data_IF_667105230475
#
_entry.id   IF_667105230475
#
_cell.length_a   1.000
_cell.length_b   1.000
_cell.length_c   1.000
_cell.angle_alpha   90.00
_cell.angle_beta   90.00
_cell.angle_gamma   90.00
#
_symmetry.space_group_name_H-M   'P 1'
#
loop_
_entity.id
_entity.type
_entity.pdbx_description
1 polymer ?
#
# COMPACT_ATOMS: atom_id res chain seq x y z
N UNK A 1 -32.04 38.69 -14.18
CA UNK A 1 -31.41 37.49 -14.60
C UNK A 1 -31.77 36.80 -13.55
N UNK A 2 -32.54 36.04 -14.01
CA UNK A 2 -33.24 34.58 -13.11
C UNK A 2 -32.20 33.70 -13.25
N UNK A 3 -31.83 33.03 -11.99
CA UNK A 3 -31.16 31.65 -12.28
C UNK A 3 -31.50 30.85 -12.21
N UNK A 4 -32.22 30.02 -13.74
CA UNK A 4 -33.12 28.97 -13.37
C UNK A 4 -32.56 27.90 -12.57
N UNK A 5 -33.34 27.61 -11.74
CA UNK A 5 -33.54 26.45 -10.59
C UNK A 5 -32.50 24.81 -11.28
N UNK A 6 -33.23 24.69 -12.53
CA UNK A 6 -32.59 23.34 -13.04
C UNK A 6 -31.06 23.48 -13.57
N UNK A 7 -30.46 24.66 -13.83
CA UNK A 7 -29.19 24.87 -13.51
C UNK A 7 -28.24 24.44 -12.42
N UNK A 8 -29.11 25.31 -11.30
CA UNK A 8 -28.40 24.82 -9.68
C UNK A 8 -28.44 23.39 -9.66
N UNK A 9 -29.44 22.50 -9.93
CA UNK A 9 -29.52 21.25 -9.61
C UNK A 9 -28.24 20.76 -11.01
N UNK A 10 -28.45 21.17 -11.88
CA UNK A 10 -27.38 19.92 -12.80
C UNK A 10 -26.01 20.22 -12.13
N UNK A 11 -25.85 21.50 -11.85
CA UNK A 11 -24.01 21.75 -11.20
C UNK A 11 -24.08 20.65 -10.03
N UNK A 12 -25.12 20.87 -9.27
CA UNK A 12 -25.04 20.34 -7.31
C UNK A 12 -25.25 18.21 -8.38
N UNK A 13 -25.70 17.88 -9.26
CA UNK A 13 -25.03 16.51 -9.46
C UNK A 13 -24.25 16.38 -9.87
N UNK A 14 -23.66 17.46 -11.01
CA UNK A 14 -21.83 17.13 -11.16
C UNK A 14 -21.38 17.04 -10.61
N UNK A 15 -21.54 17.78 -9.34
CA UNK A 15 -20.74 18.58 -8.02
C UNK A 15 -20.67 17.30 -7.21
N UNK A 16 -21.72 16.30 -7.01
CA UNK A 16 -21.78 15.31 -5.82
C UNK A 16 -21.60 14.06 -6.77
N UNK A 17 -21.35 13.81 -8.21
CA UNK A 17 -21.20 13.35 -8.93
C UNK A 17 -19.35 12.67 -9.21
N UNK A 18 -18.67 13.79 -9.34
CA UNK A 18 -17.07 14.42 -8.89
C UNK A 18 -17.11 13.86 -8.30
N UNK A 19 -17.33 14.20 -7.10
CA UNK A 19 -17.14 14.25 -5.46
C UNK A 19 -17.10 12.72 -5.25
N UNK A 20 -17.96 12.20 -5.63
CA UNK A 20 -18.36 10.67 -5.15
C UNK A 20 -17.30 9.45 -6.34
N UNK A 21 -16.89 10.24 -7.35
CA UNK A 21 -16.00 9.24 -8.38
C UNK A 21 -14.71 9.56 -7.46
N UNK A 22 -14.28 10.77 -7.29
CA UNK A 22 -13.15 11.01 -6.36
C UNK A 22 -12.99 10.33 -5.21
N UNK A 23 -14.33 10.22 -4.18
CA UNK A 23 -14.14 9.14 -3.36
C UNK A 23 -13.97 7.71 -3.54
N UNK A 24 -14.39 7.38 -4.65
CA UNK A 24 -14.39 5.69 -4.60
C UNK A 24 -13.31 5.55 -5.74
N UNK A 25 -12.44 6.45 -5.94
CA UNK A 25 -11.07 6.13 -6.94
C UNK A 25 -10.25 6.48 -5.58
N UNK A 26 -10.02 7.29 -4.71
CA UNK A 26 -9.10 7.25 -3.54
C UNK A 26 -9.40 6.35 -2.51
N UNK A 27 -10.85 5.32 -2.71
CA UNK A 27 -10.60 4.35 -1.97
C UNK A 27 -9.64 3.26 -2.42
N UNK A 28 -9.56 3.02 -3.25
CA UNK A 28 -8.73 2.51 -4.13
C UNK A 28 -7.20 2.60 -4.68
N UNK A 29 -7.07 3.67 -3.61
CA UNK A 29 -5.35 4.79 -3.28
C UNK A 29 -5.27 4.21 -1.94
N UNK A 30 -6.11 4.07 -0.96
CA UNK A 30 -5.36 3.87 0.03
C UNK A 30 -4.53 2.01 0.76
N UNK A 31 -3.12 2.54 -0.32
CA UNK A 31 -1.88 1.96 0.03
C UNK A 31 -1.43 1.97 1.35
N UNK A 32 -0.23 1.05 1.71
CA UNK A 32 -0.07 1.70 2.50
C UNK A 32 0.82 2.81 2.81
N UNK A 33 0.80 3.70 3.88
CA UNK A 33 1.61 4.92 3.72
C UNK A 33 2.61 4.62 4.10
N UNK A 34 3.94 5.01 3.87
CA UNK A 34 5.37 5.03 4.47
C UNK A 34 5.07 5.89 5.41
N UNK A 35 5.84 5.49 6.84
CA UNK A 35 6.04 5.99 8.03
C UNK A 35 6.79 7.02 7.56
N UNK A 36 6.79 8.42 8.21
CA UNK A 36 7.52 9.78 7.59
C UNK A 36 8.82 9.24 8.75
N UNK A 37 9.52 9.36 7.66
CA UNK A 37 11.30 9.09 8.03
C UNK A 37 11.72 9.54 9.34
N UNK A 38 11.47 10.55 9.66
CA UNK A 38 11.92 11.61 11.26
C UNK A 38 11.02 10.52 12.12
N UNK A 39 9.79 10.71 12.34
CA UNK A 39 8.90 9.53 12.90
C UNK A 39 9.29 8.19 13.16
N UNK A 40 9.64 7.63 11.70
CA UNK A 40 10.77 6.08 12.00
C UNK A 40 12.08 6.17 12.43
N UNK A 41 12.24 6.74 12.63
CA UNK A 41 13.86 7.18 13.11
C UNK A 41 13.70 7.17 14.69
N UNK A 42 12.70 8.22 15.16
CA UNK A 42 12.67 8.30 16.47
C UNK A 42 11.68 7.13 17.13
N UNK A 43 11.35 6.31 16.42
CA UNK A 43 10.84 5.05 16.91
C UNK A 43 12.28 3.84 16.84
N UNK A 44 12.62 4.21 15.84
CA UNK A 44 14.03 2.66 15.89
C UNK A 44 14.93 3.37 17.14
N UNK A 45 15.51 4.60 17.37
CA UNK A 45 16.27 4.94 18.34
C UNK A 45 15.43 4.18 19.09
N UNK A 46 14.28 4.52 20.03
CA UNK A 46 13.39 4.59 20.89
C UNK A 46 13.05 2.81 21.37
N UNK A 47 12.78 2.02 20.42
CA UNK A 47 12.14 0.72 20.53
C UNK A 47 13.43 0.01 20.10
N UNK A 48 14.16 0.27 19.27
CA UNK A 48 15.56 -1.07 18.65
C UNK A 48 16.58 -0.33 18.75
N UNK A 49 17.31 0.25 20.34
CA UNK A 49 18.19 1.04 19.86
C UNK A 49 19.35 0.14 19.65
N UNK A 50 19.77 -0.96 19.68
CA UNK A 50 20.90 -1.59 19.31
C UNK A 50 20.98 -2.26 17.84
N UNK A 51 19.47 -2.71 16.88
CA UNK A 51 19.78 -2.34 15.53
C UNK A 51 20.23 -0.80 15.10
N UNK A 52 18.94 0.29 15.32
CA UNK A 52 19.44 1.69 15.34
C UNK A 52 21.27 1.64 15.15
N UNK A 53 22.00 1.76 16.03
CA UNK A 53 22.98 1.81 16.21
C UNK A 53 24.23 0.63 15.07
N UNK A 54 23.52 -0.37 14.84
CA UNK A 54 24.04 -1.13 13.73
C UNK A 54 24.26 -0.32 12.33
N UNK A 55 22.68 0.18 11.99
CA UNK A 55 22.31 0.84 10.61
C UNK A 55 23.01 2.11 10.80
N UNK A 56 23.07 2.75 11.91
CA UNK A 56 24.31 4.18 12.10
C UNK A 56 25.88 3.63 11.56
N UNK A 57 26.20 2.82 12.25
CA UNK A 57 27.69 2.54 12.18
C UNK A 57 28.22 1.94 11.01
N UNK A 58 27.06 2.00 9.78
CA UNK A 58 27.44 1.35 8.80
C UNK A 58 27.93 2.64 7.56
N UNK A 59 29.11 3.20 8.38
CA UNK A 59 29.16 4.64 7.45
C UNK A 59 28.32 5.63 7.37
N UNK A 60 27.10 6.01 7.73
CA UNK A 60 26.14 6.69 7.53
C UNK A 60 25.58 6.57 6.41
N UNK A 61 25.68 5.23 5.89
CA UNK A 61 24.76 5.15 4.38
C UNK A 61 23.17 4.73 4.25
N UNK A 62 23.07 3.79 5.58
CA UNK A 62 21.71 3.75 5.98
C UNK A 62 21.40 4.61 6.67
N UNK A 63 20.00 5.09 6.54
CA UNK A 63 19.30 6.00 7.21
C UNK A 63 17.71 5.82 7.77
N UNK A 64 17.16 6.06 8.22
CA UNK A 64 15.51 5.74 8.20
C UNK A 64 14.88 6.07 6.63
N UNK A 65 15.59 7.11 5.97
CA UNK A 65 14.92 7.44 5.54
C UNK A 65 15.28 6.15 4.04
N UNK A 66 16.48 5.34 3.68
CA UNK A 66 16.77 4.11 3.02
C UNK A 66 15.88 2.64 3.41
N UNK A 67 14.95 2.71 4.23
CA UNK A 67 14.21 1.88 4.79
C UNK A 67 12.61 2.25 4.36
N UNK A 68 12.07 0.69 4.01
CA UNK A 68 10.96 0.21 3.40
C UNK A 68 10.03 -0.08 4.26
N UNK A 69 8.87 0.39 4.72
CA UNK A 69 8.14 -0.80 5.69
C UNK A 69 7.61 -1.71 4.68
N UNK A 70 7.30 -2.98 5.13
CA UNK A 70 7.27 -3.88 4.39
C UNK A 70 5.40 -4.33 4.24
N UNK A 71 4.62 -3.50 2.93
CA UNK A 71 3.63 -3.84 2.99
C UNK A 71 2.72 -5.43 3.42
N UNK A 72 1.59 -5.30 3.79
CA UNK A 72 0.76 -6.17 4.06
C UNK A 72 0.91 -6.87 5.53
N UNK A 73 2.19 -6.60 6.23
CA UNK A 73 2.20 -6.97 7.82
C UNK A 73 1.23 -5.95 8.63
N UNK A 74 1.01 -4.80 8.12
CA UNK A 74 -0.15 -3.99 9.17
C UNK A 74 -1.53 -4.19 8.33
N UNK A 75 -1.83 -5.01 7.38
CA UNK A 75 -2.70 -4.97 6.83
C UNK A 75 -2.95 -4.80 5.33
N UNK A 76 -3.64 -5.39 4.12
CA UNK A 76 -3.68 -4.94 3.25
C UNK A 76 -5.36 -4.83 2.30
N UNK A 77 -5.57 -4.62 1.08
CA UNK A 77 -6.66 -5.02 0.11
C UNK A 77 -6.36 -6.59 -0.52
N UNK A 78 -7.15 -6.94 -0.83
CA UNK A 78 -7.40 -8.14 -1.97
C UNK A 78 -8.97 -8.83 -1.56
N UNK A 79 -8.76 -9.15 -3.25
CA UNK A 79 -10.39 -9.80 -3.69
C UNK A 79 -10.28 -10.86 -3.27
N UNK A 80 -11.72 -11.31 -2.89
CA UNK A 80 -12.22 -12.14 -2.19
C UNK A 80 -13.14 -13.58 -3.71
N UNK A 81 -13.86 -14.39 -3.53
CA UNK A 81 -15.12 -14.93 -4.23
C UNK A 81 -15.69 -13.90 -4.72
N UNK A 82 -16.43 -12.99 -4.04
CA UNK A 82 -17.08 -11.54 -4.13
C UNK A 82 -17.03 -11.03 -5.06
N UNK A 83 -15.62 -10.89 -5.44
CA UNK A 83 -14.70 -9.85 -6.77
C UNK A 83 -15.03 -8.51 -6.21
N UNK A 84 -15.39 -8.68 -4.50
CA UNK A 84 -15.13 -7.11 -4.02
C UNK A 84 -13.76 -6.79 -3.38
N UNK A 85 -13.13 -5.96 -3.18
CA UNK A 85 -11.83 -5.38 -2.67
C UNK A 85 -12.51 -5.54 -1.22
N UNK A 86 -11.66 -6.03 -0.39
CA UNK A 86 -11.87 -6.52 1.41
C UNK A 86 -10.33 -5.99 1.60
N UNK A 87 -10.58 -5.82 3.03
CA UNK A 87 -8.82 -5.33 3.70
C UNK A 87 -9.18 -6.61 4.79
N UNK A 88 -7.62 -6.96 5.50
CA UNK A 88 -6.96 -7.74 5.90
C UNK A 88 -5.78 -7.54 6.47
N UNK A 89 -5.83 -8.18 7.64
CA UNK A 89 -4.79 -8.53 8.45
C UNK A 89 -3.76 -9.56 8.31
N UNK A 90 -4.16 -10.50 7.24
CA UNK A 90 -3.72 -11.63 7.24
C UNK A 90 -2.86 -12.03 6.08
N UNK A 91 -2.21 -10.83 5.66
CA UNK A 91 -1.46 -10.73 4.53
C UNK A 91 -0.02 -11.36 5.11
N UNK A 92 0.63 -12.25 4.48
CA UNK A 92 1.96 -12.97 4.60
C UNK A 92 2.67 -12.42 3.50
N UNK A 93 3.84 -11.30 3.74
CA UNK A 93 4.85 -11.56 2.22
C UNK A 93 5.60 -12.43 2.62
N UNK A 94 5.51 -12.62 1.38
CA UNK A 94 6.56 -14.04 0.86
C UNK A 94 8.13 -13.52 0.30
N UNK A 95 8.23 -12.81 -0.97
CA UNK A 95 8.80 -12.27 -2.11
C UNK A 95 9.48 -10.87 -1.92
N UNK A 96 10.33 -10.54 -2.45
CA UNK A 96 10.39 -9.10 -2.90
C UNK A 96 11.62 -9.50 -4.39
N UNK A 97 11.12 -8.40 -5.29
CA UNK A 97 12.06 -8.09 -6.44
C UNK A 97 11.61 -6.84 -7.02
N UNK A 98 13.13 -5.86 -7.40
CA UNK A 98 12.73 -4.54 -7.70
C UNK A 98 13.87 -4.41 -9.27
N UNK A 99 13.05 -3.57 -9.84
CA UNK A 99 13.89 -2.81 -11.05
C UNK A 99 14.09 -1.56 -10.56
N UNK A 100 14.44 0.00 -11.46
CA UNK A 100 15.10 0.93 -11.49
C UNK A 100 14.22 1.65 -10.99
N UNK A 101 13.06 1.58 -11.10
CA UNK A 101 11.63 2.43 -10.60
C UNK A 101 11.09 1.97 -8.83
N UNK A 102 10.85 0.20 -9.18
CA UNK A 102 9.95 0.03 -8.54
C UNK A 102 10.10 -1.45 -7.51
N UNK A 103 9.87 -1.57 -6.14
CA UNK A 103 10.12 -2.54 -5.35
C UNK A 103 8.70 -3.22 -5.54
N UNK A 104 8.52 -4.49 -5.85
CA UNK A 104 7.73 -5.31 -5.91
C UNK A 104 7.89 -6.66 -5.01
N UNK A 105 6.36 -6.59 -4.03
CA UNK A 105 6.05 -7.73 -2.65
C UNK A 105 5.04 -7.88 -2.92
N UNK A 106 5.17 -10.02 -3.01
CA UNK A 106 4.14 -10.56 -3.21
C UNK A 106 3.70 -10.83 -1.49
N UNK A 107 2.61 -11.01 -1.58
CA UNK A 107 1.98 -11.68 0.11
C UNK A 107 0.78 -12.57 -0.47
N UNK A 108 0.19 -13.49 0.28
CA UNK A 108 -0.77 -14.33 0.18
C UNK A 108 -1.85 -13.83 1.62
N UNK A 109 -3.42 -14.07 1.55
CA UNK A 109 -3.62 -14.44 2.81
C UNK A 109 -3.41 -16.02 3.55
N UNK A 110 -2.95 -16.18 4.16
CA UNK A 110 -2.90 -17.08 5.43
C UNK A 110 -3.68 -17.68 5.72
N UNK A 111 -5.08 -17.00 5.26
CA UNK A 111 -6.31 -18.03 5.77
C UNK A 111 -6.88 -18.39 4.65
N UNK A 112 -6.49 -18.20 3.54
CA UNK A 112 -6.84 -18.67 1.74
C UNK A 112 -7.95 -17.99 1.61
N UNK A 113 -8.53 -16.80 2.03
CA UNK A 113 -10.21 -16.16 2.17
C UNK A 113 -9.94 -15.27 0.61
N UNK A 114 -9.06 -14.35 0.83
CA UNK A 114 -8.65 -13.64 -0.30
C UNK A 114 -7.36 -14.04 -1.44
N UNK A 115 -7.78 -13.38 -2.38
CA UNK A 115 -6.87 -13.51 -3.43
C UNK A 115 -5.14 -13.02 -3.42
N UNK A 116 -3.71 -13.56 -3.22
CA UNK A 116 -2.93 -13.23 -3.17
C UNK A 116 -2.37 -11.94 -3.98
N UNK A 117 -1.68 -11.23 -3.45
CA UNK A 117 -1.50 -9.39 -4.43
C UNK A 117 -0.13 -9.30 -4.77
N UNK A 118 0.30 -8.31 -5.45
CA UNK A 118 1.47 -8.00 -5.67
C UNK A 118 1.53 -6.76 -5.02
N UNK A 119 2.11 -5.89 -3.96
CA UNK A 119 2.37 -4.40 -4.18
C UNK A 119 3.40 -4.06 -4.68
N UNK A 120 3.29 -2.85 -5.45
CA UNK A 120 4.42 -1.86 -6.13
C UNK A 120 4.64 -1.03 -5.54
N UNK A 121 5.31 -1.06 -5.07
CA UNK A 121 6.54 -0.10 -3.96
C UNK A 121 7.23 1.34 -5.01
N UNK A 122 7.09 2.34 -5.11
CA UNK A 122 8.05 3.52 -6.11
C UNK A 122 9.17 3.71 -5.05
N UNK A 123 10.53 3.30 -5.93
CA UNK A 123 11.51 3.62 -4.95
C UNK A 123 12.19 4.69 -4.43
N UNK A 124 11.77 5.84 -5.26
CA UNK A 124 12.03 7.26 -4.64
C UNK A 124 11.43 7.87 -3.77
N UNK A 125 10.03 7.24 -3.60
CA UNK A 125 9.16 8.07 -2.46
C UNK A 125 9.44 6.77 -1.30
N UNK A 126 9.00 5.56 -1.40
CA UNK A 126 8.71 4.55 -1.00
C UNK A 126 7.19 4.32 -0.06
N UNK A 127 6.94 5.10 -1.88
CA UNK A 127 4.67 4.85 -1.38
C UNK A 127 4.33 3.55 -2.13
N UNK A 128 3.44 3.21 -1.69
CA UNK A 128 2.82 2.01 -2.32
C UNK A 128 2.00 2.52 -3.63
N UNK A 129 2.30 2.80 -4.64
CA UNK A 129 1.25 3.21 -5.50
C UNK A 129 0.16 2.41 -6.14
N UNK A 130 0.62 0.84 -6.25
CA UNK A 130 -0.73 0.12 -6.32
C UNK A 130 -0.89 -1.08 -5.14
N UNK A 131 -1.56 -1.80 -5.41
CA UNK A 131 -1.89 -3.60 -4.70
C UNK A 131 -2.63 -4.19 -6.18
N UNK A 132 -1.83 -5.08 -7.25
CA UNK A 132 -2.40 -6.23 -7.48
C UNK A 132 -2.91 -7.14 -7.12
N UNK A 133 -4.41 -7.60 -7.49
CA UNK A 133 -4.72 -8.74 -6.76
C UNK A 133 -4.29 -9.82 -7.86
N UNK A 134 -3.42 -11.17 -7.88
CA UNK A 134 -3.66 -11.78 -8.77
C UNK A 134 -4.86 -12.88 -8.66
N UNK A 135 -4.95 -13.70 -9.51
CA UNK A 135 -5.97 -14.65 -9.57
C UNK A 135 -5.45 -15.74 -9.04
N UNK A 136 -5.05 -15.76 -8.08
CA UNK A 136 -4.92 -17.01 -7.03
C UNK A 136 -4.76 -16.74 -5.46
N UNK A 137 -4.99 -17.96 -4.90
CA UNK A 137 -5.17 -17.45 -3.23
C UNK A 137 -3.29 -18.22 -3.14
N UNK A 138 -2.73 -18.92 -3.94
CA UNK A 138 -1.71 -19.40 -3.41
C UNK A 138 -0.59 -19.10 -3.54
N UNK A 139 0.50 -19.68 -2.55
CA UNK A 139 1.48 -19.53 -2.61
C UNK A 139 2.08 -18.55 -3.81
N UNK A 140 2.51 -17.60 -3.84
CA UNK A 140 2.90 -16.52 -4.93
C UNK A 140 4.99 -16.10 -4.70
N UNK A 141 5.35 -16.79 -3.36
CA UNK A 141 6.73 -15.96 -3.11
C UNK A 141 7.23 -17.99 -4.34
N UNK A 142 9.01 -17.66 -4.76
CA UNK A 142 9.43 -18.81 -6.00
C UNK A 142 8.96 -20.62 -5.27
N UNK A 143 7.75 -20.89 -5.69
CA UNK A 143 7.74 -22.31 -5.49
C UNK A 143 7.60 -23.03 -6.85
N UNK A 144 8.43 -23.57 -7.62
CA UNK A 144 8.57 -24.28 -8.61
C UNK A 144 8.11 -25.71 -8.41
N UNK A 145 6.48 -25.99 -8.02
CA UNK A 145 5.87 -27.27 -8.13
C UNK A 145 4.87 -27.25 -9.09
#
# INVERSE_FOLDING_TARGET
MKLNKIWLLMALLVGVGSVFFIMKTTQATRGFKPVPAAQLDQRLKSQYPEFYKTIANNKGTLTANHLIGVPGLGGARSVGQTKQWQYTTNMTPQSLTLNDKYIFVSAYDHTKQLNSVLFVIDRKTHQQIKTIALPTRAHVGGDYH
#
